data_IF_714579219754
#
_entry.id   IF_714579219754
#
_cell.length_a   1.000
_cell.length_b   1.000
_cell.length_c   1.000
_cell.angle_alpha   90.00
_cell.angle_beta   90.00
_cell.angle_gamma   90.00
#
_symmetry.space_group_name_H-M   'P 1'
#
loop_
_entity.id
_entity.type
_entity.pdbx_description
1 polymer ?
#
# COMPACT_ATOMS: atom_id res chain seq x y z
N UNK A 1 1.53 23.69 14.61
CA UNK A 1 1.14 22.26 15.74
C UNK A 1 2.29 21.21 15.01
N UNK A 2 3.56 20.45 15.72
CA UNK A 2 4.19 19.79 15.54
C UNK A 2 3.42 18.49 15.91
N UNK A 3 3.59 17.45 14.51
CA UNK A 3 3.58 15.93 15.10
C UNK A 3 4.49 15.24 15.89
N UNK A 4 3.82 14.63 16.76
CA UNK A 4 5.00 13.54 17.26
C UNK A 4 5.12 12.23 16.83
N UNK A 5 6.24 11.47 16.25
CA UNK A 5 5.74 9.71 15.57
C UNK A 5 6.58 9.13 16.27
N UNK A 6 6.18 7.85 16.46
CA UNK A 6 6.71 6.80 16.75
C UNK A 6 7.26 5.71 15.70
N UNK A 7 8.31 5.42 15.55
CA UNK A 7 8.24 4.36 13.93
C UNK A 7 8.71 3.36 14.63
N UNK A 8 7.83 2.27 14.52
CA UNK A 8 8.08 0.77 15.17
C UNK A 8 8.37 0.44 13.98
N UNK A 9 9.80 -0.37 13.96
CA UNK A 9 10.92 -1.28 12.81
C UNK A 9 11.96 -0.33 12.90
N UNK A 10 12.00 0.78 13.44
CA UNK A 10 13.00 1.96 12.78
C UNK A 10 14.28 1.46 12.57
N UNK A 11 14.93 0.40 12.85
CA UNK A 11 16.54 -0.14 12.36
C UNK A 11 15.67 -0.82 11.12
N UNK A 12 14.87 -1.26 10.65
CA UNK A 12 14.79 -1.35 8.94
C UNK A 12 14.24 -0.57 7.94
N UNK A 13 14.83 -1.15 6.98
CA UNK A 13 14.74 -0.15 5.51
C UNK A 13 13.88 1.12 5.66
N UNK A 14 12.45 0.80 5.48
CA UNK A 14 11.85 1.79 5.73
C UNK A 14 11.60 2.62 6.82
N UNK A 15 11.79 2.07 8.05
CA UNK A 15 12.21 2.61 9.21
C UNK A 15 13.16 4.05 9.54
N UNK A 16 14.53 3.54 9.07
CA UNK A 16 15.39 4.55 8.82
C UNK A 16 15.03 5.67 7.84
N UNK A 17 14.31 5.08 6.84
CA UNK A 17 14.23 6.18 5.63
C UNK A 17 13.22 7.37 6.59
N UNK A 18 11.91 6.44 7.31
CA UNK A 18 10.85 7.39 8.02
C UNK A 18 11.54 8.04 8.90
N UNK A 19 12.61 7.96 9.76
CA UNK A 19 13.17 8.37 10.75
C UNK A 19 14.08 9.51 10.42
N UNK A 20 15.19 9.44 8.83
CA UNK A 20 15.18 10.57 8.65
C UNK A 20 14.56 11.73 8.12
N UNK A 21 13.50 11.35 7.31
CA UNK A 21 12.31 12.09 6.88
C UNK A 21 10.94 12.88 7.85
N UNK A 22 11.21 12.30 8.95
CA UNK A 22 10.82 13.17 10.19
C UNK A 22 11.69 14.03 10.84
N UNK A 23 13.10 13.75 10.47
CA UNK A 23 14.33 14.33 11.22
C UNK A 23 14.70 15.78 10.62
N UNK A 24 13.65 15.98 8.88
CA UNK A 24 14.20 17.25 7.97
C UNK A 24 12.99 17.65 7.77
N UNK A 25 11.62 17.35 8.12
CA UNK A 25 10.02 17.81 7.99
C UNK A 25 10.41 18.98 9.11
N UNK A 26 10.01 20.15 9.13
CA UNK A 26 9.74 21.14 10.24
C UNK A 26 8.52 20.88 10.92
N UNK A 27 7.42 20.69 10.69
CA UNK A 27 5.89 20.16 10.79
C UNK A 27 5.97 18.28 11.73
N UNK A 28 6.99 17.88 11.90
CA UNK A 28 7.33 16.16 12.05
C UNK A 28 8.12 16.25 13.60
N UNK A 29 8.28 15.79 14.75
CA UNK A 29 9.00 15.32 15.55
C UNK A 29 8.92 13.74 15.97
N UNK A 30 10.44 13.43 16.29
CA UNK A 30 10.42 11.75 16.31
C UNK A 30 10.44 11.81 17.68
N UNK A 31 9.49 11.10 17.95
CA UNK A 31 9.38 10.50 19.37
C UNK A 31 9.91 9.46 19.77
N UNK A 32 9.75 8.58 19.14
CA UNK A 32 10.45 7.17 19.57
C UNK A 32 10.56 6.79 18.45
N UNK A 33 11.55 5.59 18.56
CA UNK A 33 12.34 4.52 17.10
C UNK A 33 12.07 3.05 17.82
N UNK A 34 11.17 2.40 17.62
CA UNK A 34 11.01 1.11 18.15
C UNK A 34 11.85 -0.06 17.44
N UNK A 35 12.43 -0.92 18.04
CA UNK A 35 12.80 -1.86 17.63
C UNK A 35 12.26 -4.02 17.98
N UNK A 36 12.37 -4.67 17.46
CA UNK A 36 12.29 -6.15 18.09
C UNK A 36 12.54 -6.32 19.96
N UNK A 37 13.34 -5.21 20.32
CA UNK A 37 13.76 -5.33 22.12
C UNK A 37 12.73 -4.14 22.58
N UNK A 38 12.25 -3.20 22.00
CA UNK A 38 11.78 -2.00 22.71
C UNK A 38 10.45 -2.27 23.40
N UNK A 39 10.05 -2.17 24.41
CA UNK A 39 8.63 -2.20 24.65
C UNK A 39 7.85 -1.11 24.36
N UNK A 40 6.61 -1.95 23.77
CA UNK A 40 5.44 -1.06 23.26
C UNK A 40 4.93 -0.06 24.31
N UNK A 41 4.79 0.22 25.42
CA UNK A 41 4.93 1.40 26.71
C UNK A 41 5.49 2.56 25.95
N UNK A 42 6.75 2.83 25.34
CA UNK A 42 7.41 3.41 24.39
C UNK A 42 6.77 4.33 23.39
N UNK A 43 6.19 3.52 22.91
CA UNK A 43 4.88 4.52 21.90
C UNK A 43 4.10 5.73 22.87
N UNK A 44 3.67 4.95 24.21
CA UNK A 44 3.08 6.45 24.61
C UNK A 44 3.55 8.17 24.69
N UNK A 45 2.42 8.97 24.27
CA UNK A 45 2.86 9.85 24.04
C UNK A 45 3.13 10.48 22.63
N UNK A 46 3.35 9.53 21.86
CA UNK A 46 3.10 9.75 20.14
C UNK A 46 1.79 10.34 19.94
N UNK A 47 1.75 11.21 18.91
CA UNK A 47 0.56 11.40 18.02
C UNK A 47 0.25 10.32 16.77
N UNK A 48 1.08 9.75 16.19
CA UNK A 48 0.83 8.98 15.06
C UNK A 48 1.96 7.58 15.34
N UNK A 49 1.75 6.62 14.80
CA UNK A 49 2.70 5.56 14.91
C UNK A 49 2.75 4.93 13.53
N UNK A 50 3.69 5.52 13.49
CA UNK A 50 4.09 4.48 12.00
C UNK A 50 4.41 2.89 12.30
N UNK A 51 4.09 2.10 12.14
CA UNK A 51 4.24 0.84 12.06
C UNK A 51 4.63 -0.03 10.24
N UNK A 52 6.19 -0.17 10.04
CA UNK A 52 6.84 -0.81 9.16
C UNK A 52 7.70 -1.73 9.58
N UNK A 53 7.11 -2.58 10.76
CA UNK A 53 7.52 -4.15 11.06
C UNK A 53 7.35 -5.43 10.26
N UNK A 54 7.19 -5.74 10.83
CA UNK A 54 6.61 -7.40 10.34
C UNK A 54 4.93 -7.92 10.79
N UNK A 55 4.58 -9.02 9.85
CA UNK A 55 3.36 -9.50 9.49
C UNK A 55 2.72 -10.10 11.40
N UNK A 56 3.79 -10.81 11.60
CA UNK A 56 3.15 -11.12 13.13
C UNK A 56 3.31 -10.09 14.32
N UNK A 57 4.12 -8.80 14.19
CA UNK A 57 4.68 -8.11 15.17
C UNK A 57 3.57 -7.03 14.71
N UNK A 58 2.77 -6.35 13.58
CA UNK A 58 2.07 -5.46 13.44
C UNK A 58 0.69 -5.50 14.06
N UNK A 59 0.05 -6.81 14.14
CA UNK A 59 -0.96 -6.42 15.26
C UNK A 59 -1.34 -5.89 16.66
N UNK A 60 -0.24 -6.43 17.21
CA UNK A 60 -0.10 -6.18 18.59
C UNK A 60 0.50 -4.56 18.59
N UNK A 61 1.08 -4.39 17.65
CA UNK A 61 1.55 -2.46 17.52
C UNK A 61 0.49 -1.95 17.38
N UNK A 62 -0.61 -2.34 16.28
CA UNK A 62 -1.57 -0.91 15.96
C UNK A 62 -2.66 -1.41 17.24
N UNK A 63 -2.83 -2.85 17.52
CA UNK A 63 -3.70 -2.59 18.98
C UNK A 63 -3.35 -1.79 20.23
N UNK A 64 -1.66 -1.65 20.44
CA UNK A 64 -1.22 -0.91 21.49
C UNK A 64 -2.13 0.65 21.19
N UNK A 65 -1.31 0.80 20.10
CA UNK A 65 -1.75 2.27 19.24
C UNK A 65 -2.78 2.79 19.88
N UNK A 66 -4.24 1.78 19.17
CA UNK A 66 -5.50 2.54 19.31
C UNK A 66 -6.06 2.36 20.93
N UNK A 67 -5.82 1.46 21.38
CA UNK A 67 -5.66 1.85 22.87
C UNK A 67 -5.44 2.71 24.28
N UNK A 68 -4.08 3.53 23.23
CA UNK A 68 -3.49 4.84 23.70
C UNK A 68 -4.38 5.69 23.35
N UNK A 69 -5.22 5.75 22.01
CA UNK A 69 -6.01 6.86 21.24
C UNK A 69 -4.60 7.28 20.70
N UNK A 70 -3.61 6.64 20.02
CA UNK A 70 -2.72 7.51 18.66
C UNK A 70 -3.02 7.07 17.60
N UNK A 71 -2.98 8.14 16.69
CA UNK A 71 -3.66 7.20 15.03
C UNK A 71 -2.62 6.36 14.47
N UNK A 72 -2.37 5.80 13.98
CA UNK A 72 -1.64 4.52 12.66
C UNK A 72 -1.37 4.55 11.62
N UNK A 73 -0.49 4.74 11.01
CA UNK A 73 -0.04 4.54 9.46
C UNK A 73 0.68 3.11 9.34
N UNK A 74 -0.60 1.98 9.22
CA UNK A 74 0.66 0.40 8.47
C UNK A 74 0.88 0.30 7.57
N UNK A 75 1.96 0.12 7.05
CA UNK A 75 2.82 -0.16 6.01
C UNK A 75 3.30 -1.31 5.61
N UNK A 76 3.44 -2.09 7.23
CA UNK A 76 3.74 -3.85 7.08
C UNK A 76 2.42 -4.41 6.22
N UNK A 77 3.18 -5.71 5.54
CA UNK A 77 2.26 -6.51 4.74
C UNK A 77 1.65 -7.56 5.45
N UNK A 78 0.75 -8.23 4.84
CA UNK A 78 -0.46 -9.42 5.56
C UNK A 78 -1.45 -8.96 6.08
N UNK A 79 -2.16 -7.65 6.13
CA UNK A 79 -3.25 -6.97 6.28
C UNK A 79 -4.53 -7.79 5.39
N UNK A 80 -5.15 -8.49 6.04
CA UNK A 80 -6.29 -9.24 5.06
C UNK A 80 -7.47 -8.53 5.39
N UNK A 81 -8.58 -8.25 4.03
CA UNK A 81 -9.33 -7.52 4.14
C UNK A 81 -10.19 -7.52 5.47
N UNK A 82 -10.25 -9.19 6.00
CA UNK A 82 -11.46 -9.65 7.10
C UNK A 82 -10.53 -8.70 8.11
N UNK A 83 -9.18 -8.88 8.55
CA UNK A 83 -8.40 -7.93 9.72
C UNK A 83 -8.22 -7.00 9.40
N UNK A 84 -8.65 -6.17 8.28
CA UNK A 84 -9.03 -4.76 8.39
C UNK A 84 -10.25 -4.09 9.00
N UNK A 85 -11.04 -5.38 8.11
CA UNK A 85 -12.61 -5.11 9.05
C UNK A 85 -13.05 -5.56 10.34
N UNK A 86 -12.16 -6.14 10.98
CA UNK A 86 -11.95 -5.81 12.74
C UNK A 86 -11.53 -4.72 13.44
N UNK A 87 -10.22 -4.55 12.80
CA UNK A 87 -9.95 -3.20 13.70
C UNK A 87 -11.10 -1.97 13.27
N UNK A 88 -11.90 -2.06 11.97
CA UNK A 88 -12.71 -1.13 11.43
C UNK A 88 -14.17 -1.21 12.79
N UNK A 89 -14.33 -2.42 12.96
CA UNK A 89 -15.52 -3.19 14.21
C UNK A 89 -15.01 -2.59 15.37
N UNK A 90 -13.58 -2.54 15.68
CA UNK A 90 -12.97 -1.89 17.09
C UNK A 90 -13.08 -0.56 16.99
N UNK A 91 -12.94 0.28 16.04
CA UNK A 91 -12.94 1.70 16.57
C UNK A 91 -13.75 2.10 16.69
N UNK A 92 -15.26 1.41 16.04
CA UNK A 92 -17.01 2.07 16.18
C UNK A 92 -17.16 2.08 17.21
N UNK A 93 -16.55 0.70 18.38
CA UNK A 93 -16.90 0.91 19.61
C UNK A 93 -16.09 1.80 20.08
N UNK A 94 -15.43 2.95 19.96
CA UNK A 94 -14.60 4.00 20.46
C UNK A 94 -15.46 5.18 20.44
N UNK A 95 -15.55 5.59 21.75
CA UNK A 95 -16.22 6.88 21.16
C UNK A 95 -14.89 8.52 20.50
N UNK A 96 -13.92 8.49 21.29
CA UNK A 96 -12.61 9.13 20.37
C UNK A 96 -11.84 8.30 19.63
N UNK A 97 -12.36 7.42 18.56
CA UNK A 97 -11.66 6.62 18.28
C UNK A 97 -10.44 7.46 16.80
N UNK A 98 -8.97 7.04 17.38
CA UNK A 98 -8.00 7.41 16.30
C UNK A 98 -7.93 6.76 14.89
N UNK A 99 -7.27 7.60 13.88
CA UNK A 99 -7.18 7.03 12.42
C UNK A 99 -6.35 5.93 12.27
N UNK A 100 -7.01 5.27 12.11
CA UNK A 100 -5.94 3.76 11.65
C UNK A 100 -5.91 4.06 9.62
N UNK A 101 -4.57 4.38 9.14
CA UNK A 101 -4.08 4.22 7.64
C UNK A 101 -3.63 2.98 7.35
N UNK A 102 -4.29 1.98 6.23
CA UNK A 102 -3.04 1.00 5.88
C UNK A 102 -2.93 1.59 4.57
N UNK A 103 -1.63 1.54 4.30
CA UNK A 103 -0.86 2.23 3.56
C UNK A 103 0.29 0.59 2.58
N UNK A 104 -0.40 0.22 1.53
CA UNK A 104 0.28 -1.47 0.89
C UNK A 104 1.34 -0.54 -0.19
N UNK A 105 1.41 0.35 -0.52
CA UNK A 105 2.71 0.92 -1.15
C UNK A 105 2.23 2.31 -0.62
N UNK A 106 4.08 3.31 -0.29
CA UNK A 106 4.04 4.16 -0.39
C UNK A 106 4.52 5.23 -1.44
N UNK A 107 4.76 4.67 -2.58
CA UNK A 107 5.06 5.19 -3.87
C UNK A 107 4.02 5.79 -4.45
N UNK A 108 3.75 6.86 -4.66
CA UNK A 108 2.76 8.21 -5.14
C UNK A 108 2.63 7.74 -6.57
N UNK A 109 3.67 7.26 -7.32
CA UNK A 109 4.31 6.89 -8.51
C UNK A 109 3.40 5.34 -9.20
N UNK A 110 3.29 4.73 -8.48
CA UNK A 110 2.69 3.11 -8.07
C UNK A 110 1.26 3.05 -8.01
N UNK A 111 1.19 3.72 -7.31
CA UNK A 111 -0.50 4.00 -7.19
C UNK A 111 -1.07 4.75 -8.01
N UNK A 112 -0.57 6.13 -8.60
CA UNK A 112 -0.87 6.50 -9.57
C UNK A 112 -1.24 5.86 -11.08
N UNK A 113 -0.15 5.04 -10.98
CA UNK A 113 -0.41 3.76 -11.79
C UNK A 113 -1.07 2.73 -12.63
N UNK A 114 -1.35 2.24 -10.93
CA UNK A 114 -2.59 1.31 -10.58
C UNK A 114 -3.99 2.15 -10.97
N UNK A 115 -4.38 3.45 -10.65
CA UNK A 115 -5.04 4.32 -10.62
C UNK A 115 -5.80 4.33 -12.19
N UNK A 116 -4.70 4.68 -12.70
CA UNK A 116 -4.98 5.38 -13.72
C UNK A 116 -5.14 3.72 -15.04
N UNK A 117 -4.72 2.50 -14.85
CA UNK A 117 -5.04 0.91 -15.19
C UNK A 117 -6.79 1.32 -14.72
N UNK A 118 -7.07 1.16 -13.54
CA UNK A 118 -8.32 0.72 -13.23
C UNK A 118 -9.15 2.15 -14.07
N UNK A 119 -9.22 2.99 -14.07
CA UNK A 119 -10.12 4.01 -15.15
C UNK A 119 -9.78 3.84 -16.71
N UNK A 120 -8.51 3.24 -17.08
CA UNK A 120 -8.68 2.45 -18.40
C UNK A 120 -9.14 1.19 -19.06
N UNK A 121 -9.46 0.52 -17.61
CA UNK A 121 -10.10 -1.07 -17.97
C UNK A 121 -11.89 -0.54 -18.62
N UNK A 122 -12.36 0.14 -18.59
CA UNK A 122 -13.75 -0.29 -18.93
C UNK A 122 -13.50 -0.03 -21.01
N UNK A 123 -11.97 0.58 -21.25
CA UNK A 123 -12.43 0.84 -22.93
C UNK A 123 -11.42 -0.03 -23.52
N UNK A 124 -10.56 -0.97 -22.80
CA UNK A 124 -9.80 -1.78 -23.48
C UNK A 124 -10.82 -3.46 -23.16
N UNK A 125 -10.15 -3.87 -24.37
CA UNK A 125 -10.73 -5.65 -24.02
C UNK A 125 -9.96 -6.65 -23.59
N UNK A 126 -8.56 -6.57 -23.49
CA UNK A 126 -7.40 -7.11 -23.24
C UNK A 126 -6.49 -6.28 -22.31
N UNK A 127 -6.26 -7.07 -20.62
CA UNK A 127 -5.49 -6.25 -19.71
C UNK A 127 -4.57 -7.52 -19.55
N UNK A 128 -3.20 -7.24 -19.55
CA UNK A 128 -2.39 -7.85 -19.20
C UNK A 128 -0.96 -7.53 -17.96
N UNK A 129 -0.92 -7.96 -16.94
CA UNK A 129 -0.38 -6.86 -15.82
C UNK A 129 1.50 -7.67 -15.43
N UNK A 130 2.82 -6.83 -15.97
CA UNK A 130 4.20 -7.38 -15.90
C UNK A 130 4.74 -6.93 -14.93
N UNK A 131 4.80 -7.74 -13.99
CA UNK A 131 5.51 -7.07 -12.75
C UNK A 131 6.79 -7.86 -12.54
N UNK A 132 8.13 -6.82 -12.16
CA UNK A 132 9.20 -7.09 -12.36
C UNK A 132 10.01 -6.88 -10.70
N UNK A 133 10.76 -7.97 -9.74
CA UNK A 133 11.51 -7.25 -8.62
C UNK A 133 12.91 -7.41 -8.43
N UNK A 134 13.52 -7.39 -7.24
CA UNK A 134 14.86 -8.20 -7.43
C UNK A 134 14.59 -9.48 -7.00
N UNK A 135 15.64 -10.13 -7.20
CA UNK A 135 15.74 -11.74 -6.86
C UNK A 135 15.49 -11.95 -5.88
N UNK A 136 15.72 -11.25 -4.68
CA UNK A 136 15.33 -11.84 -3.03
C UNK A 136 13.71 -11.48 -2.83
N UNK A 137 12.85 -11.58 -3.41
CA UNK A 137 11.54 -10.79 -3.28
C UNK A 137 11.22 -12.70 -3.42
N UNK A 138 9.98 -13.09 -2.25
CA UNK A 138 9.25 -14.10 -2.16
C UNK A 138 8.38 -14.19 -2.52
N UNK A 139 7.28 -13.25 -2.30
CA UNK A 139 6.12 -13.04 -3.05
C UNK A 139 5.80 -13.22 -4.93
N UNK A 140 4.83 -14.05 -5.09
CA UNK A 140 4.97 -13.46 -6.67
C UNK A 140 3.49 -14.57 -6.95
N UNK A 141 2.52 -13.45 -7.29
CA UNK A 141 2.71 -11.88 -8.12
C UNK A 141 3.01 -10.99 -6.79
N UNK A 142 3.68 -9.99 -6.98
CA UNK A 142 3.85 -8.75 -5.99
C UNK A 142 1.85 -8.06 -5.50
N UNK A 143 2.14 -7.99 -4.30
CA UNK A 143 0.96 -7.25 -3.61
C UNK A 143 0.62 -6.29 -4.93
N UNK A 144 1.67 -5.40 -5.26
CA UNK A 144 1.31 -4.29 -5.74
C UNK A 144 0.28 -4.64 -7.10
N UNK A 145 0.37 -5.74 -7.51
CA UNK A 145 0.40 -6.40 -9.20
C UNK A 145 -1.13 -7.05 -8.67
N UNK A 146 -0.98 -8.05 -7.32
CA UNK A 146 -2.74 -8.34 -7.28
C UNK A 146 -3.69 -6.94 -6.97
N UNK A 147 -3.30 -6.18 -5.95
CA UNK A 147 -3.87 -4.51 -6.33
C UNK A 147 -4.36 -3.96 -7.23
N UNK A 148 -3.25 -4.01 -8.04
CA UNK A 148 -3.75 -3.53 -9.74
C UNK A 148 -4.72 -4.34 -10.13
N UNK A 149 -4.54 -5.76 -10.73
CA UNK A 149 -5.48 -6.33 -10.67
C UNK A 149 -7.27 -6.63 -10.34
N UNK A 150 -7.02 -6.29 -9.20
CA UNK A 150 -7.93 -6.36 -8.25
C UNK A 150 -9.16 -5.01 -8.60
N UNK A 151 -7.82 -3.50 -8.99
CA UNK A 151 -8.87 -2.85 -9.00
C UNK A 151 -9.14 -1.85 -10.29
N UNK A 152 -8.43 -3.27 -11.33
CA UNK A 152 -8.94 -3.31 -12.84
C UNK A 152 -10.28 -4.03 -12.92
N UNK A 153 -10.40 -5.12 -12.05
CA UNK A 153 -11.45 -5.86 -12.12
C UNK A 153 -12.91 -4.99 -11.44
N UNK A 154 -12.77 -4.41 -10.45
CA UNK A 154 -13.56 -3.70 -9.81
C UNK A 154 -14.00 -2.56 -10.31
N UNK A 155 -13.21 -1.63 -11.46
CA UNK A 155 -13.45 -0.93 -12.41
C UNK A 155 -14.57 -1.60 -13.45
N UNK A 156 -14.27 -2.85 -13.82
CA UNK A 156 -15.18 -3.26 -14.85
C UNK A 156 -16.65 -3.32 -14.58
N UNK A 157 -16.89 -3.83 -13.79
CA UNK A 157 -18.11 -4.62 -12.88
C UNK A 157 -18.66 -5.19 -13.71
N UNK A 158 -19.82 -4.92 -14.28
CA UNK A 158 -20.99 -5.58 -15.26
C UNK A 158 -19.83 -6.07 -16.50
N UNK A 159 -19.19 -5.11 -17.24
CA UNK A 159 -18.51 -5.88 -18.61
C UNK A 159 -17.49 -6.84 -18.29
N UNK A 160 -17.79 -7.60 -17.13
CA UNK A 160 -16.71 -8.32 -16.72
C UNK A 160 -15.43 -9.02 -16.91
N UNK A 161 -14.96 -10.14 -17.15
CA UNK A 161 -13.74 -10.01 -16.84
C UNK A 161 -12.99 -10.00 -18.02
N UNK A 162 -11.80 -9.58 -18.01
CA UNK A 162 -10.89 -9.26 -19.48
C UNK A 162 -10.50 -10.61 -20.47
N UNK A 163 -10.75 -9.98 -21.45
CA UNK A 163 -10.20 -11.21 -22.73
C UNK A 163 -9.33 -11.90 -22.34
N UNK A 164 -8.85 -12.91 -21.81
CA UNK A 164 -7.42 -13.51 -21.40
C UNK A 164 -7.81 -14.87 -22.17
N UNK A 165 -7.71 -15.85 -23.77
CA UNK A 165 -7.77 -16.38 -24.05
C UNK A 165 -6.39 -17.44 -23.31
N UNK A 166 -6.71 -18.52 -23.84
CA UNK A 166 -5.51 -19.49 -23.13
C UNK A 166 -5.03 -19.21 -21.75
N UNK A 167 -5.31 -18.89 -21.13
CA UNK A 167 -5.06 -18.24 -19.48
C UNK A 167 -4.93 -19.66 -18.94
N UNK A 168 -4.93 -20.61 -19.28
CA UNK A 168 -4.88 -21.91 -18.28
C UNK A 168 -3.05 -22.75 -18.60
N UNK A 169 -2.44 -22.16 -19.66
CA UNK A 169 -1.42 -22.24 -20.07
C UNK A 169 -0.44 -21.68 -19.20
N UNK A 170 0.81 -22.25 -18.56
CA UNK A 170 1.37 -21.76 -17.68
C UNK A 170 2.51 -20.84 -18.22
N UNK A 171 2.57 -20.35 -19.50
CA UNK A 171 3.37 -19.14 -19.94
C UNK A 171 2.50 -18.05 -19.71
N UNK A 172 1.57 -18.22 -20.07
CA UNK A 172 -0.07 -16.98 -19.91
C UNK A 172 0.19 -16.22 -18.42
N UNK A 173 0.91 -16.12 -17.55
CA UNK A 173 0.93 -15.51 -16.10
C UNK A 173 0.38 -16.80 -15.14
N UNK A 174 -0.18 -15.69 -14.07
CA UNK A 174 -0.95 -16.10 -12.61
C UNK A 174 -2.80 -15.39 -13.06
N UNK A 175 -3.85 -15.88 -13.10
CA UNK A 175 -5.22 -15.12 -13.12
C UNK A 175 -4.98 -14.72 -11.43
N UNK A 176 -5.31 -13.28 -11.44
CA UNK A 176 -5.57 -12.68 -10.71
C UNK A 176 -6.81 -11.79 -10.55
N UNK A 177 -8.21 -12.01 -9.82
CA UNK A 177 -9.41 -11.64 -10.36
C UNK A 177 -9.48 -11.13 -11.89
N UNK A 178 -9.34 -12.01 -12.74
CA UNK A 178 -9.62 -12.49 -13.71
C UNK A 178 -8.59 -11.96 -15.39
N UNK A 179 -7.46 -10.87 -14.32
CA UNK A 179 -6.40 -10.11 -15.25
C UNK A 179 -5.20 -10.86 -14.99
N UNK A 180 -4.36 -12.17 -16.68
CA UNK A 180 -3.15 -12.47 -16.14
C UNK A 180 -2.04 -11.37 -15.66
N UNK A 181 -1.22 -11.89 -14.86
CA UNK A 181 0.08 -11.19 -14.39
C UNK A 181 1.14 -12.17 -14.22
N UNK A 182 2.48 -11.57 -14.86
CA UNK A 182 3.45 -11.97 -14.96
C UNK A 182 4.33 -11.62 -14.35
N UNK A 183 5.15 -12.34 -13.32
CA UNK A 183 6.28 -11.72 -12.63
C UNK A 183 7.31 -12.24 -13.00
N UNK A 184 8.28 -11.23 -12.91
CA UNK A 184 10.01 -11.45 -13.30
C UNK A 184 10.55 -11.17 -11.66
N UNK A 185 11.81 -12.02 -11.62
CA UNK A 185 12.72 -11.82 -10.19
C UNK A 185 14.40 -11.73 -10.95
N UNK A 186 14.80 -10.63 -10.79
CA UNK A 186 16.41 -11.02 -11.27
C UNK A 186 16.97 -9.46 -10.88
N UNK A 187 18.41 -9.71 -10.78
CA UNK A 187 19.23 -8.56 -10.33
C UNK A 187 19.13 -7.52 -11.06
N UNK A 188 19.44 -6.34 -10.36
CA UNK A 188 19.46 -4.90 -11.14
C UNK A 188 18.14 -4.36 -11.32
N UNK A 189 17.34 -4.99 -10.77
CA UNK A 189 15.66 -4.43 -10.57
C UNK A 189 15.36 -4.17 -9.00
N UNK A 190 14.84 -3.09 -8.96
CA UNK A 190 14.03 -2.82 -7.57
C UNK A 190 12.22 -3.15 -7.63
N UNK A 191 11.87 -1.96 -7.83
CA UNK A 191 10.51 -2.91 -8.66
C UNK A 191 10.12 -2.01 -10.15
N UNK A 192 8.93 -3.10 -10.57
CA UNK A 192 8.84 -2.36 -12.01
C UNK A 192 7.31 -2.96 -12.50
N UNK A 193 6.39 -2.40 -12.39
CA UNK A 193 4.86 -2.50 -12.83
C UNK A 193 4.67 -2.39 -14.27
N UNK A 194 4.36 -2.93 -15.10
CA UNK A 194 3.72 -2.22 -16.55
C UNK A 194 2.26 -3.12 -16.48
N UNK A 195 1.44 -2.27 -17.07
CA UNK A 195 0.35 -2.99 -17.57
C UNK A 195 0.06 -2.20 -18.85
N UNK A 196 -0.45 -3.30 -19.67
CA UNK A 196 -0.44 -3.24 -21.15
C UNK A 196 -2.48 -3.54 -21.11
N UNK A 197 -2.74 -2.96 -21.63
CA UNK A 197 -4.06 -2.46 -22.13
C UNK A 197 -4.43 -2.73 -24.22
N UNK A 198 -4.99 -3.52 -24.28
CA UNK A 198 -5.13 -3.89 -26.09
C UNK A 198 -6.67 -3.64 -26.15
N UNK A 199 -6.89 -2.96 -27.01
CA UNK A 199 -8.42 -2.67 -27.69
C UNK A 199 -7.97 -2.51 -29.71
N UNK A 200 -8.83 -2.80 -30.52
CA UNK A 200 -8.85 -3.16 -31.49
C UNK A 200 -7.97 -2.00 -32.61
N UNK A 201 -6.86 -2.16 -32.84
CA UNK A 201 -5.82 -1.04 -33.72
C UNK A 201 -5.22 -0.39 -32.86
N UNK A 202 -5.19 -0.36 -30.96
CA UNK A 202 -4.13 -0.02 -30.29
C UNK A 202 -4.19 -0.55 -29.30
N UNK A 203 -2.98 -0.21 -28.60
CA UNK A 203 -2.77 -0.65 -27.53
C UNK A 203 -2.30 0.35 -26.63
N UNK A 204 -2.40 0.68 -25.04
CA UNK A 204 -2.02 1.60 -24.19
C UNK A 204 -1.26 0.96 -23.38
N UNK A 205 -0.21 1.28 -22.87
CA UNK A 205 1.01 1.14 -21.70
C UNK A 205 1.35 2.17 -20.59
N UNK A 206 0.33 1.41 -19.16
CA UNK A 206 1.51 2.55 -18.08
C UNK A 206 1.74 2.23 -17.55
N UNK A 207 3.47 1.94 -17.12
CA UNK A 207 4.85 1.91 -16.71
C UNK A 207 4.90 2.30 -15.36
N UNK A 208 5.70 2.21 -14.20
CA UNK A 208 6.36 2.64 -13.23
C UNK A 208 7.15 1.69 -12.86
N UNK A 209 8.43 2.39 -12.39
CA UNK A 209 9.62 2.32 -11.92
C UNK A 209 10.36 2.50 -10.60
N UNK A 210 10.41 1.94 -9.83
CA UNK A 210 11.24 2.49 -8.75
C UNK A 210 12.22 2.03 -8.75
N UNK A 211 13.25 3.33 -9.18
CA UNK A 211 14.71 3.27 -9.02
C UNK A 211 15.43 3.73 -8.14
N UNK A 212 14.86 3.98 -6.70
CA UNK A 212 15.46 4.21 -5.62
C UNK A 212 14.28 4.58 -4.44
N UNK A 213 15.00 3.82 -2.90
CA UNK A 213 13.57 3.86 -1.85
C UNK A 213 13.44 5.52 -2.02
N UNK A 214 13.96 6.22 -2.10
CA UNK A 214 13.07 7.69 -2.41
C UNK A 214 12.00 8.35 -3.26
N UNK A 215 11.44 7.07 -3.72
CA UNK A 215 10.50 6.88 -4.12
C UNK A 215 8.90 6.89 -3.38
N UNK A 216 9.19 6.42 -2.01
CA UNK A 216 8.43 6.15 -1.01
C UNK A 216 8.34 7.59 0.11
N UNK A 217 9.01 8.63 -0.28
CA UNK A 217 10.07 9.46 0.52
C UNK A 217 8.19 10.58 0.78
N UNK A 218 7.42 10.95 -0.71
CA UNK A 218 6.62 11.40 -0.63
C UNK A 218 4.96 11.09 0.17
N UNK A 219 4.76 9.80 -0.19
CA UNK A 219 3.61 8.62 0.61
C UNK A 219 3.67 9.06 1.84
N UNK A 220 5.02 8.75 2.20
CA UNK A 220 5.33 8.56 4.11
C UNK A 220 4.64 9.61 4.72
N UNK A 221 5.46 10.61 4.12
CA UNK A 221 5.63 12.21 4.72
C UNK A 221 4.06 12.43 4.54
N UNK A 222 3.30 12.38 3.38
CA UNK A 222 1.60 12.36 2.96
C UNK A 222 0.87 11.61 4.09
N UNK A 223 0.67 9.93 4.38
CA UNK A 223 0.78 9.60 4.94
C UNK A 223 0.52 9.82 6.73
N UNK A 224 1.61 10.40 7.13
CA UNK A 224 1.89 10.82 8.82
C UNK A 224 1.29 12.13 8.83
N UNK A 225 1.07 12.93 7.65
CA UNK A 225 -0.05 14.25 8.16
C UNK A 225 -0.93 14.12 7.93
N UNK A 226 -1.50 13.21 7.10
CA UNK A 226 -3.16 12.77 6.96
C UNK A 226 -3.20 12.09 8.42
N UNK A 227 -2.63 11.13 8.79
CA UNK A 227 -2.91 10.18 9.90
C UNK A 227 -3.62 10.88 11.42
N UNK A 228 -2.92 12.33 11.52
CA UNK A 228 -2.98 12.91 12.51
C UNK A 228 -4.30 13.73 12.85
N UNK A 229 -5.04 14.07 11.58
CA UNK A 229 -6.18 14.31 11.49
C UNK A 229 -7.74 13.05 10.79
N UNK A 230 -6.72 11.99 10.96
CA UNK A 230 -8.13 10.92 10.42
C UNK A 230 -8.78 10.56 11.29
N UNK A 231 -10.00 9.51 10.94
CA UNK A 231 -10.90 9.61 11.51
C UNK A 231 -11.38 7.63 10.99
N UNK A 232 -11.48 6.79 11.60
CA UNK A 232 -11.66 5.54 11.19
C UNK A 232 -10.48 4.90 10.60
N UNK A 233 -11.16 3.85 9.70
CA UNK A 233 -10.30 3.37 9.05
C UNK A 233 -10.13 3.65 7.10
N UNK A 234 -9.34 4.00 6.85
CA UNK A 234 -8.32 4.38 5.31
C UNK A 234 -7.88 3.25 4.75
N UNK A 235 -7.53 2.94 3.71
CA UNK A 235 -7.27 2.05 2.88
C UNK A 235 -6.72 2.12 1.57
N UNK A 236 -5.30 2.26 1.34
CA UNK A 236 -4.97 2.69 0.58
C UNK A 236 -4.45 4.06 -0.03
N UNK A 237 -3.38 4.88 -0.26
CA UNK A 237 -2.91 5.86 -1.10
C UNK A 237 -3.57 6.40 -1.40
N UNK A 238 -4.09 5.92 -2.47
CA UNK A 238 -4.87 6.81 -3.62
C UNK A 238 -6.30 7.53 -2.69
N UNK A 239 -6.31 6.64 -1.32
CA UNK A 239 -7.63 7.56 -0.44
C UNK A 239 -7.54 8.84 -0.23
N UNK A 240 -5.56 8.85 -0.12
CA UNK A 240 -5.33 10.32 0.66
C UNK A 240 -5.09 11.08 -0.53
N UNK A 241 -4.76 10.81 -1.61
CA UNK A 241 -4.38 11.41 -3.22
C UNK A 241 -5.68 12.10 -3.31
N UNK A 242 -7.04 12.09 -2.77
CA UNK A 242 -8.16 12.15 -3.51
C UNK A 242 -8.47 11.65 -4.82
N UNK A 243 -8.43 10.54 -4.90
CA UNK A 243 -8.21 9.40 -6.30
C UNK A 243 -9.65 8.63 -6.09
N UNK A 244 -10.88 8.78 -6.70
CA UNK A 244 -12.26 8.55 -6.59
C UNK A 244 -12.15 6.80 -7.99
N UNK A 245 -11.65 5.70 -7.11
CA UNK A 245 -11.22 4.81 -8.37
C UNK A 245 -12.75 4.08 -8.73
N UNK A 246 -12.71 3.79 -9.48
CA UNK A 246 -14.43 3.22 -9.91
C UNK A 246 -14.27 1.44 -8.98
N UNK A 247 -15.87 1.43 -8.76
CA UNK A 247 -15.89 0.21 -8.12
C UNK A 247 -14.94 0.19 -6.25
N UNK A 248 -14.86 1.09 -5.71
CA UNK A 248 -14.26 1.24 -4.76
C UNK A 248 -15.14 2.34 -4.14
N UNK A 249 -15.67 1.50 -3.06
CA UNK A 249 -16.70 2.20 -1.95
C UNK A 249 -16.41 2.11 -0.67
#
# INVERSE_FOLDING_TARGET
VTIRVAVAGATGKMGRLAARLIDEADDLELHAGLDSRSNLDELEGADVVLDVTHPAASPAIVEAAIDAGMAVVVGTSGWSRERIADVERRLRDLDDAPGVIFVPNFSVGSVLGSAFAALAADHFDSIEIVEAHHAGKVDSPSGTAVRTAELIAAARGEDGPVAAPHADQRARGQLVSGVPVHSMRMAGLLADQRVVLGGEGETLTIQHTTIAPTAYEKGILLALRRAATAEGVTVGLDALLGLHLPGTR
#
